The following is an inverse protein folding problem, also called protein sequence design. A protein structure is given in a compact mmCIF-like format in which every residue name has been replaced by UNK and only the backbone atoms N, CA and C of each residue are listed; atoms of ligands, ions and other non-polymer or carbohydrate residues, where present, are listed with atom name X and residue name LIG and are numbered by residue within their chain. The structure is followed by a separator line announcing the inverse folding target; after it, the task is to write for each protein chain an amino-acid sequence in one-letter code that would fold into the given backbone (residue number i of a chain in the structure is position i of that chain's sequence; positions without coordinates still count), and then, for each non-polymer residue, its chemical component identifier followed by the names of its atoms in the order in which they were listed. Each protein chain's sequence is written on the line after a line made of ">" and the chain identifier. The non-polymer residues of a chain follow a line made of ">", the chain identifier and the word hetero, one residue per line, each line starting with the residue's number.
data_IF_526945927631
#
_entry.id   IF_526945927631
#
_cell.length_a   1.000
_cell.length_b   1.000
_cell.length_c   1.000
_cell.angle_alpha   90.00
_cell.angle_beta   90.00
_cell.angle_gamma   90.00
#
_symmetry.space_group_name_H-M   'P 1'
#
loop_
_entity.id
_entity.type
_entity.pdbx_description
1 polymer ?
#
# COMPACT_ATOMS: atom_id res chain seq x y z
N UNK A 1 23.49 -16.84 21.61
CA UNK A 1 22.85 -16.42 21.20
C UNK A 1 22.87 -15.47 19.57
N UNK A 2 22.42 -15.53 18.42
CA UNK A 2 22.57 -13.82 18.01
C UNK A 2 21.91 -13.32 18.48
N UNK A 3 22.30 -12.03 18.54
CA UNK A 3 21.34 -10.73 18.69
C UNK A 3 20.42 -10.77 17.64
N UNK A 4 18.85 -10.86 18.39
CA UNK A 4 17.87 -10.71 17.73
C UNK A 4 17.74 -9.17 16.43
N UNK A 5 17.40 -9.91 14.95
CA UNK A 5 17.34 -8.82 14.05
C UNK A 5 16.63 -7.40 14.40
N UNK A 6 16.93 -6.61 14.83
CA UNK A 6 16.50 -5.34 15.04
C UNK A 6 15.47 -4.83 13.35
N UNK A 7 14.53 -4.70 13.48
CA UNK A 7 14.14 -4.15 12.14
C UNK A 7 14.37 -3.03 12.34
N UNK A 8 14.73 -2.08 11.42
CA UNK A 8 15.60 -0.94 11.30
C UNK A 8 14.20 -0.07 11.35
N UNK A 9 14.42 0.53 12.68
CA UNK A 9 13.59 1.44 13.33
C UNK A 9 12.87 2.73 12.71
N UNK A 10 13.69 2.78 11.18
CA UNK A 10 12.73 3.20 9.96
C UNK A 10 11.95 3.31 9.27
N UNK A 11 11.86 2.11 9.14
CA UNK A 11 10.79 1.52 8.57
C UNK A 11 9.49 1.53 9.42
N UNK A 12 8.64 2.91 8.61
CA UNK A 12 7.59 3.51 8.94
C UNK A 12 6.24 1.93 8.76
N UNK A 13 5.80 2.10 9.86
CA UNK A 13 4.09 0.86 9.85
C UNK A 13 3.69 2.15 8.14
N UNK A 14 2.94 1.19 7.61
CA UNK A 14 1.91 1.55 6.37
C UNK A 14 0.38 0.85 7.02
N UNK A 15 -0.22 1.70 6.74
CA UNK A 15 -1.75 1.35 7.53
C UNK A 15 -2.71 1.21 6.21
N UNK A 16 -2.36 1.79 5.07
CA UNK A 16 -3.12 1.42 3.48
C UNK A 16 -3.41 3.14 3.08
N UNK A 17 -3.37 4.13 4.07
CA UNK A 17 -3.82 5.20 3.81
C UNK A 17 -2.65 6.10 2.91
N UNK A 18 -1.70 6.07 3.21
CA UNK A 18 -0.29 7.07 3.09
C UNK A 18 -0.21 6.29 1.44
N UNK A 19 0.83 7.12 0.56
CA UNK A 19 1.15 6.63 -0.41
C UNK A 19 2.19 5.19 -0.38
N UNK A 20 1.72 4.16 -1.51
CA UNK A 20 1.97 2.94 -1.45
C UNK A 20 3.25 2.92 -2.31
N UNK A 21 3.71 3.64 -3.61
CA UNK A 21 4.76 3.91 -4.12
C UNK A 21 5.45 4.20 -3.41
N UNK A 22 5.59 5.39 -2.33
CA UNK A 22 6.85 6.10 -1.18
C UNK A 22 6.89 5.04 -0.51
N UNK A 23 6.43 3.80 0.13
CA UNK A 23 6.32 3.45 0.99
C UNK A 23 7.41 2.02 0.69
N UNK A 24 6.97 1.24 -1.01
CA UNK A 24 7.98 0.88 -1.23
C UNK A 24 9.02 1.51 -1.56
N UNK A 25 9.49 2.42 -1.85
CA UNK A 25 10.58 2.76 -2.30
C UNK A 25 11.74 2.75 -1.01
N UNK A 26 10.92 3.30 0.01
CA UNK A 26 11.82 3.30 1.59
C UNK A 26 12.01 2.06 1.70
N UNK A 27 10.93 1.14 1.86
CA UNK A 27 11.01 -0.31 2.30
C UNK A 27 12.63 -1.06 1.35
N UNK A 28 12.54 -0.96 -0.41
CA UNK A 28 13.34 -1.54 -0.63
C UNK A 28 14.98 -0.65 -0.39
N UNK A 29 15.26 0.77 -0.25
CA UNK A 29 15.97 1.23 -0.22
C UNK A 29 17.15 0.43 1.19
N UNK A 30 15.84 0.43 1.90
CA UNK A 30 16.09 0.16 3.95
C UNK A 30 16.99 -1.42 3.31
N UNK A 31 16.16 -1.75 2.33
CA UNK A 31 16.58 -3.70 2.66
C UNK A 31 17.87 -3.35 1.78
N UNK A 32 18.36 -2.77 0.72
CA UNK A 32 19.24 -2.23 0.20
C UNK A 32 20.46 -2.36 0.89
N UNK A 33 20.22 -1.10 1.54
CA UNK A 33 21.51 -0.85 2.25
C UNK A 33 22.14 -1.74 3.37
N UNK A 34 21.27 -2.56 4.16
CA UNK A 34 21.07 -3.50 5.07
C UNK A 34 21.77 -4.87 4.30
N UNK A 35 21.88 -5.11 3.09
CA UNK A 35 22.03 -6.01 2.08
C UNK A 35 21.16 -7.38 2.65
N UNK A 36 20.20 -7.23 2.55
CA UNK A 36 19.57 -8.24 3.65
C UNK A 36 19.17 -8.89 1.64
N UNK A 37 18.88 -10.74 1.96
CA UNK A 37 18.94 -11.45 0.84
C UNK A 37 16.80 -11.12 0.72
N UNK A 38 16.45 -10.98 -1.12
CA UNK A 38 15.03 -11.12 -1.23
C UNK A 38 14.21 -11.72 -0.31
N UNK A 39 14.54 -12.81 -0.49
CA UNK A 39 13.73 -13.84 0.66
C UNK A 39 13.15 -13.67 2.05
N UNK A 40 13.92 -12.78 2.83
CA UNK A 40 14.38 -11.83 3.70
C UNK A 40 12.88 -10.75 3.89
N UNK A 41 13.15 -10.19 2.93
CA UNK A 41 12.13 -8.82 2.51
C UNK A 41 10.62 -9.07 2.29
N UNK A 42 10.29 -10.80 1.62
CA UNK A 42 8.44 -10.88 2.29
C UNK A 42 8.45 -10.41 4.04
N UNK A 43 9.18 -11.46 4.40
CA UNK A 43 9.19 -11.46 5.97
C UNK A 43 9.33 -10.45 6.89
N UNK A 44 9.84 -8.82 6.16
CA UNK A 44 10.21 -7.95 6.63
C UNK A 44 9.27 -6.91 6.40
N UNK A 45 8.36 -7.09 5.07
CA UNK A 45 7.53 -6.47 4.38
C UNK A 45 6.45 -6.60 5.59
N UNK A 46 6.14 -7.89 5.99
CA UNK A 46 4.78 -8.12 6.63
C UNK A 46 4.64 -7.46 7.51
N UNK A 47 5.61 -6.99 8.76
CA UNK A 47 6.15 -6.19 9.42
C UNK A 47 5.71 -5.22 9.51
N UNK A 48 6.33 -4.45 8.36
CA UNK A 48 5.33 -2.67 7.82
C UNK A 48 4.32 -2.49 7.74
N UNK A 49 3.56 -3.51 7.92
CA UNK A 49 1.67 -3.78 7.25
C UNK A 49 1.22 -3.46 8.83
N UNK A 50 0.39 -2.69 8.89
CA UNK A 50 -0.84 -2.32 10.08
C UNK A 50 -1.88 -2.47 9.59
N UNK A 51 -3.28 -2.19 10.27
CA UNK A 51 -4.53 -1.76 9.55
C UNK A 51 -5.09 -2.77 8.59
N UNK A 52 -5.22 -1.84 7.89
CA UNK A 52 -6.20 -2.37 7.11
C UNK A 52 -5.32 -2.99 5.45
N UNK A 53 -3.81 -2.21 5.43
CA UNK A 53 -2.69 -3.05 4.99
C UNK A 53 -2.41 -4.68 5.67
N UNK A 54 -2.44 -4.70 6.77
CA UNK A 54 -2.20 -6.07 7.27
C UNK A 54 -3.25 -7.30 7.49
N UNK A 55 -4.54 -6.50 7.39
CA UNK A 55 -5.45 -7.24 7.18
C UNK A 55 -5.76 -7.82 5.71
N UNK A 56 -5.03 -6.90 4.37
CA UNK A 56 -5.13 -7.43 3.33
C UNK A 56 -4.18 -8.58 2.90
N UNK A 57 -2.82 -8.34 3.58
CA UNK A 57 -1.99 -9.24 3.47
C UNK A 57 -1.46 -10.96 3.82
N UNK A 58 -3.12 -11.36 5.42
CA UNK A 58 -3.23 -11.62 5.99
C UNK A 58 -4.38 -12.63 5.21
N UNK A 59 -5.44 -11.75 4.76
CA UNK A 59 -6.17 -12.40 3.58
C UNK A 59 -5.69 -13.64 1.77
N UNK A 60 -4.62 -12.77 1.89
CA UNK A 60 -3.87 -13.68 0.31
C UNK A 60 -3.94 -14.62 0.35
N UNK A 61 -4.39 -15.03 -1.01
CA UNK A 61 -4.41 -16.82 -1.02
C UNK A 61 -3.03 -17.56 -0.08
N UNK A 62 -3.26 -18.83 0.56
CA UNK A 62 -1.92 -19.49 0.72
C UNK A 62 -1.27 -19.66 -0.75
N UNK A 63 0.18 -19.80 -0.29
CA UNK A 63 1.40 -19.77 -1.63
C UNK A 63 0.97 -19.18 -2.86
N UNK A 64 0.40 -18.12 -2.79
CA UNK A 64 -0.14 -17.52 -3.86
C UNK A 64 0.98 -15.96 -3.83
N UNK A 65 2.33 -15.88 -3.00
CA UNK A 65 3.25 -15.19 -2.41
C UNK A 65 4.73 -15.82 -3.18
N UNK A 66 5.70 -16.79 -4.17
CA UNK A 66 6.72 -17.26 -4.63
C UNK A 66 7.93 -16.22 -3.96
N UNK A 67 7.77 -14.64 -3.83
CA UNK A 67 8.68 -13.81 -3.74
C UNK A 67 8.27 -12.20 -3.43
N UNK A 68 9.28 -11.18 -3.43
CA UNK A 68 8.96 -10.34 -3.20
C UNK A 68 8.44 -9.34 -3.98
N UNK A 69 9.18 -9.66 -5.23
CA UNK A 69 8.27 -9.54 -6.85
C UNK A 69 6.90 -9.15 -6.61
N UNK A 70 6.48 -10.58 -6.48
CA UNK A 70 4.86 -10.64 -6.55
C UNK A 70 4.06 -10.41 -5.84
N UNK A 71 4.73 -10.12 -4.12
CA UNK A 71 3.92 -9.27 -3.20
C UNK A 71 4.10 -8.00 -3.73
N UNK A 72 5.19 -7.50 -4.03
CA UNK A 72 4.59 -6.08 -4.53
C UNK A 72 4.08 -5.24 -5.70
N UNK A 73 3.53 -6.31 -6.40
CA UNK A 73 3.00 -6.27 -7.83
C UNK A 73 1.40 -5.86 -6.97
N UNK A 74 1.24 -7.59 -6.74
CA UNK A 74 -0.43 -7.72 -5.61
C UNK A 74 -0.43 -6.27 -4.56
N UNK A 75 0.62 -5.74 -3.96
CA UNK A 75 0.39 -4.94 -3.06
C UNK A 75 -0.31 -3.58 -3.61
N UNK A 76 0.81 -3.51 -5.13
CA UNK A 76 0.64 -2.29 -6.02
C UNK A 76 -0.62 -1.93 -6.31
N UNK A 77 -1.65 -3.57 -6.70
CA UNK A 77 -2.48 -3.68 -7.70
C UNK A 77 -3.83 -3.38 -6.33
N UNK A 78 -3.47 -3.90 -5.45
CA UNK A 78 -4.97 -3.23 -4.06
C UNK A 78 -4.79 -2.15 -3.75
N UNK A 79 -3.64 -1.24 -3.55
CA UNK A 79 -3.82 -0.26 -2.35
C UNK A 79 -3.28 1.07 -3.99
N UNK A 80 -3.26 0.78 -5.06
CA UNK A 80 -3.31 2.08 -5.82
C UNK A 80 -5.27 1.90 -6.41
N UNK A 81 -5.73 0.44 -6.37
CA UNK A 81 -7.04 0.55 -6.94
C UNK A 81 -7.77 1.30 -5.55
N UNK A 82 -6.96 1.04 -4.63
CA UNK A 82 -7.89 1.76 -3.43
C UNK A 82 -7.83 3.32 -3.39
N UNK A 83 -6.56 3.37 -3.31
CA UNK A 83 -6.43 5.25 -3.50
C UNK A 83 -7.38 6.04 -5.05
N UNK A 84 -7.29 4.98 -6.56
CA UNK A 84 -8.26 5.52 -7.20
C UNK A 84 -9.54 5.84 -6.62
N UNK A 85 -10.18 4.67 -6.40
CA UNK A 85 -11.30 4.50 -5.84
C UNK A 85 -11.66 5.79 -4.60
N UNK A 86 -11.12 6.10 -3.61
CA UNK A 86 -11.43 7.17 -2.59
C UNK A 86 -11.07 8.23 -3.73
N UNK A 87 -10.14 8.75 -4.03
CA UNK A 87 -10.31 9.77 -4.80
C UNK A 87 -11.88 9.98 -5.84
N UNK A 88 -12.36 9.02 -6.50
CA UNK A 88 -13.79 8.62 -7.55
C UNK A 88 -14.64 9.19 -6.11
N UNK A 89 -14.59 8.62 -5.45
CA UNK A 89 -15.47 8.87 -4.54
C UNK A 89 -15.51 10.28 -3.62
N UNK A 90 -14.80 11.04 -3.30
CA UNK A 90 -14.48 12.29 -3.12
C UNK A 90 -14.96 13.61 -4.22
N UNK A 91 -14.40 12.72 -5.24
CA UNK A 91 -14.86 14.05 -6.65
C UNK A 91 -16.51 13.56 -6.54
N UNK A 92 -17.29 12.29 -6.75
CA UNK A 92 -18.76 12.81 -6.92
C UNK A 92 -19.46 13.30 -5.16
N UNK A 93 -18.85 13.34 -3.96
CA UNK A 93 -19.30 14.16 -3.01
C UNK A 93 -19.39 15.30 -2.83
N UNK A 94 -18.10 15.76 -4.08
CA UNK A 94 -17.77 16.96 -4.11
C UNK A 94 -18.40 17.79 -4.98
N UNK A 95 -19.36 16.82 -6.57
CA UNK A 95 -19.89 17.20 -6.92
C UNK A 95 -21.23 17.84 -6.80
N UNK A 96 -21.87 19.10 -6.76
CA UNK A 96 -22.99 19.78 -6.40
C UNK A 96 -23.34 20.50 -7.61
N UNK A 97 -24.51 20.46 -8.18
CA UNK A 97 -25.48 21.26 -8.97
C UNK A 97 -25.31 22.42 -8.31
N UNK A 98 -24.50 23.79 -8.77
CA UNK A 98 -24.68 24.91 -8.57
C UNK A 98 -26.40 25.71 -8.74
N UNK A 99 -26.45 27.03 -8.39
CA UNK A 99 -27.84 27.49 -7.89
C UNK A 99 -28.50 27.73 -9.63
N UNK A 100 -27.01 27.90 -10.29
CA UNK A 100 -27.43 28.61 -11.80
C UNK A 100 -26.75 27.45 -13.14
N UNK A 101 -26.87 26.35 -12.33
CA UNK A 101 -26.38 25.22 -13.55
C UNK A 101 -27.66 24.71 -13.71
N UNK A 102 -27.47 24.60 -15.08
CA UNK A 102 -28.93 23.62 -15.45
C UNK A 102 -28.68 22.03 -14.99
N UNK A 103 -29.61 21.62 -14.90
CA UNK A 103 -29.60 19.94 -14.95
C UNK A 103 -29.22 19.28 -15.72
N UNK A 104 -28.95 19.96 -17.14
CA UNK A 104 -28.83 19.44 -18.05
C UNK A 104 -27.20 19.34 -18.48
N UNK A 105 -26.50 20.75 -17.98
CA UNK A 105 -25.44 20.65 -17.67
C UNK A 105 -24.81 20.39 -16.65
N UNK A 106 -25.38 20.10 -15.55
CA UNK A 106 -24.82 19.22 -14.77
C UNK A 106 -24.86 17.43 -14.68
N UNK A 107 -25.01 17.50 -15.95
CA UNK A 107 -25.08 15.79 -15.90
C UNK A 107 -24.68 15.54 -17.07
N UNK A 108 -24.10 16.53 -17.79
CA UNK A 108 -23.47 16.09 -19.25
C UNK A 108 -21.89 15.88 -19.21
#
# INVERSE_FOLDING_TARGET
>A
MPDGIKVPTILRTYDGTTDSDDHLMVFMGTMDIHKLPEPAWCRFFQITLSGAARFWYDNLAPRSIDGFHQLRDKFRANFLQQRRFQKTQAEILGVRQQPEESLKDYVA
#
